data_IF_609154112197
#
_entry.id   IF_609154112197
#
_cell.length_a   1.000
_cell.length_b   1.000
_cell.length_c   1.000
_cell.angle_alpha   90.00
_cell.angle_beta   90.00
_cell.angle_gamma   90.00
#
_symmetry.space_group_name_H-M   'P 1'
#
loop_
_entity.id
_entity.type
_entity.pdbx_description
1 polymer ?
#
# COMPACT_ATOMS: atom_id res chain seq x y z
N UNK A 1 -16.71 73.88 46.47
CA UNK A 1 -16.25 73.13 45.13
C UNK A 1 -15.35 72.35 45.22
N UNK A 2 -15.90 71.36 45.03
CA UNK A 2 -15.10 69.75 44.93
C UNK A 2 -15.49 69.19 43.52
N UNK A 3 -14.62 69.13 42.89
CA UNK A 3 -14.75 68.37 41.34
C UNK A 3 -14.57 66.91 41.46
N UNK A 4 -15.52 65.99 40.84
CA UNK A 4 -15.01 65.04 40.85
C UNK A 4 -14.27 64.30 39.45
N UNK A 5 -13.60 63.43 39.84
CA UNK A 5 -12.78 62.85 38.89
C UNK A 5 -13.21 61.51 38.30
N UNK A 6 -13.74 61.46 37.08
CA UNK A 6 -14.00 59.93 36.78
C UNK A 6 -13.26 59.00 36.32
N UNK A 7 -12.59 57.98 36.70
CA UNK A 7 -11.90 57.00 36.25
C UNK A 7 -12.59 56.06 35.52
N UNK A 8 -12.24 56.05 34.36
CA UNK A 8 -12.49 54.78 32.89
C UNK A 8 -11.75 53.88 33.52
N UNK A 9 -12.20 52.66 33.72
CA UNK A 9 -12.05 51.11 33.56
C UNK A 9 -12.32 50.64 32.21
N UNK A 10 -10.75 50.44 31.40
CA UNK A 10 -10.96 50.18 30.48
C UNK A 10 -11.05 48.39 30.39
N UNK A 11 -11.92 47.67 30.05
CA UNK A 11 -11.73 46.32 30.10
C UNK A 11 -10.60 45.85 29.14
N UNK A 12 -9.81 45.29 29.38
CA UNK A 12 -9.01 44.36 28.28
C UNK A 12 -9.64 43.21 28.02
N UNK A 13 -10.06 42.42 26.87
CA UNK A 13 -10.63 41.17 27.32
C UNK A 13 -9.31 40.51 26.02
N UNK A 14 -8.66 39.94 27.15
CA UNK A 14 -7.54 39.01 26.34
C UNK A 14 -8.00 37.49 25.90
N UNK A 15 -8.16 37.47 24.79
CA UNK A 15 -8.38 36.14 24.19
C UNK A 15 -7.52 35.31 23.99
N UNK A 16 -7.72 34.34 25.10
CA UNK A 16 -6.42 33.29 24.69
C UNK A 16 -6.92 32.41 23.84
N UNK A 17 -6.34 32.32 22.53
CA UNK A 17 -6.58 31.76 21.44
C UNK A 17 -5.81 30.50 21.39
N UNK A 18 -6.54 29.06 22.39
CA UNK A 18 -5.75 28.09 22.35
C UNK A 18 -5.61 27.36 21.42
N UNK A 19 -4.51 27.53 20.78
CA UNK A 19 -3.90 26.79 19.15
C UNK A 19 -4.08 24.79 20.15
N UNK A 20 -4.79 24.54 19.86
CA UNK A 20 -5.41 22.95 20.26
C UNK A 20 -4.18 22.71 18.76
N UNK A 21 -3.14 22.36 19.09
CA UNK A 21 -2.10 21.62 18.03
C UNK A 21 -2.74 19.79 18.06
N UNK A 22 -3.56 19.32 17.30
CA UNK A 22 -3.61 18.02 17.19
C UNK A 22 -2.58 17.44 17.48
N UNK A 23 -2.38 16.59 18.36
CA UNK A 23 -1.48 15.33 18.94
C UNK A 23 -1.95 14.20 18.64
N UNK A 24 -2.70 14.00 17.22
CA UNK A 24 -3.41 12.94 17.13
C UNK A 24 -2.59 12.17 16.01
N UNK A 25 -1.49 12.66 15.67
CA UNK A 25 -0.48 12.21 14.44
C UNK A 25 0.67 11.41 15.43
N UNK A 26 1.34 11.55 16.51
CA UNK A 26 1.70 11.34 17.33
C UNK A 26 1.84 9.89 18.08
N UNK A 27 0.84 10.07 18.74
CA UNK A 27 0.24 8.91 19.19
C UNK A 27 -0.08 7.05 18.00
N UNK A 28 -0.47 8.08 16.87
CA UNK A 28 -0.53 6.72 15.73
C UNK A 28 0.80 6.18 15.31
N UNK A 29 1.71 7.14 15.68
CA UNK A 29 3.40 6.75 15.26
C UNK A 29 3.75 6.09 16.00
N UNK A 30 3.58 6.35 16.98
CA UNK A 30 4.09 5.38 18.73
C UNK A 30 2.99 4.01 18.74
N UNK A 31 1.93 3.75 18.24
CA UNK A 31 1.51 2.32 18.56
C UNK A 31 1.54 2.22 16.48
N UNK A 32 1.98 2.38 16.06
CA UNK A 32 2.27 1.69 14.64
C UNK A 32 4.00 1.21 14.75
N UNK A 33 4.34 2.14 15.61
CA UNK A 33 6.23 1.12 15.42
C UNK A 33 6.41 -0.25 16.51
N UNK A 34 5.16 -0.54 17.05
CA UNK A 34 4.95 -1.72 17.88
C UNK A 34 4.30 -2.83 17.09
N UNK A 35 3.73 -2.49 15.81
CA UNK A 35 2.77 -3.01 14.82
C UNK A 35 3.30 -3.21 13.52
N UNK A 36 2.93 -4.40 12.87
CA UNK A 36 3.71 -4.68 11.63
C UNK A 36 2.30 -4.22 10.52
N UNK A 37 1.95 -3.09 10.59
CA UNK A 37 0.99 -2.64 10.06
C UNK A 37 1.09 -2.43 8.23
N UNK A 38 1.77 -2.70 7.79
CA UNK A 38 1.97 -2.38 6.43
C UNK A 38 2.90 -3.70 5.66
N UNK A 39 2.91 -3.60 4.58
CA UNK A 39 4.40 -4.02 3.53
C UNK A 39 5.84 -3.34 4.01
N UNK A 40 6.50 -4.58 4.72
CA UNK A 40 7.74 -4.21 5.01
C UNK A 40 7.73 -3.31 6.44
N UNK A 41 6.82 -3.87 6.91
CA UNK A 41 6.45 -3.23 8.65
C UNK A 41 6.53 -1.54 9.19
N UNK A 42 6.44 -1.55 9.80
CA UNK A 42 6.63 0.32 10.44
C UNK A 42 7.24 0.87 9.68
N UNK A 43 8.09 0.57 9.43
CA UNK A 43 9.19 1.74 7.99
C UNK A 43 9.50 1.55 7.01
N UNK A 44 8.77 0.57 6.44
CA UNK A 44 8.61 0.01 5.15
C UNK A 44 9.72 -0.78 4.64
N UNK A 45 10.83 -0.90 5.55
CA UNK A 45 12.20 -0.97 5.16
C UNK A 45 12.67 -2.77 5.79
N UNK A 46 11.61 -3.09 6.37
CA UNK A 46 11.67 -4.77 6.50
C UNK A 46 12.53 -5.13 7.99
N UNK A 47 12.86 -3.69 9.05
CA UNK A 47 13.22 -3.98 9.80
C UNK A 47 12.02 -3.65 11.40
N UNK A 48 12.41 -4.71 12.43
CA UNK A 48 11.75 -4.24 13.47
C UNK A 48 12.84 -3.86 14.48
N UNK A 49 12.77 -2.80 15.14
CA UNK A 49 13.53 -2.04 16.06
C UNK A 49 13.32 -3.09 17.68
N UNK A 50 11.97 -3.81 17.77
CA UNK A 50 11.51 -3.97 19.19
C UNK A 50 11.45 -5.47 18.95
N UNK A 51 11.67 -6.37 17.81
CA UNK A 51 11.66 -7.78 17.86
C UNK A 51 12.82 -8.06 18.03
N UNK A 52 12.76 -9.88 19.06
CA UNK A 52 14.04 -10.72 19.01
C UNK A 52 13.08 -11.75 18.58
N UNK A 53 13.10 -11.75 17.23
CA UNK A 53 13.14 -13.08 16.91
C UNK A 53 14.13 -14.25 16.91
N UNK A 54 13.45 -15.48 16.97
CA UNK A 54 14.44 -17.06 17.22
C UNK A 54 15.10 -16.57 16.22
N UNK A 55 16.82 -16.93 16.67
CA UNK A 55 17.92 -17.69 15.75
C UNK A 55 17.60 -18.80 14.58
N UNK A 56 17.03 -19.28 15.58
CA UNK A 56 16.89 -20.96 14.99
C UNK A 56 15.07 -21.46 15.10
N UNK A 57 14.58 -22.00 14.05
CA UNK A 57 13.15 -22.55 13.94
C UNK A 57 13.08 -23.76 13.45
N UNK A 58 11.98 -24.90 13.83
CA UNK A 58 11.93 -26.19 12.76
C UNK A 58 10.20 -26.30 12.99
N UNK A 59 9.65 -27.03 12.11
CA UNK A 59 8.62 -28.11 12.20
C UNK A 59 8.36 -28.22 13.98
N UNK A 60 9.41 -27.98 14.75
CA UNK A 60 8.74 -28.28 16.15
C UNK A 60 9.34 -27.63 17.04
N UNK A 61 10.33 -26.68 16.57
CA UNK A 61 10.55 -25.50 17.30
C UNK A 61 10.68 -24.24 17.07
N UNK A 62 10.04 -23.15 17.89
CA UNK A 62 9.90 -21.80 17.66
C UNK A 62 8.92 -22.00 16.94
N UNK A 63 8.56 -22.28 16.15
CA UNK A 63 6.75 -22.03 15.97
C UNK A 63 5.79 -22.39 16.73
N UNK A 64 5.20 -21.34 16.94
CA UNK A 64 3.47 -21.08 17.96
C UNK A 64 2.68 -21.97 17.24
N UNK A 65 2.26 -21.70 16.10
CA UNK A 65 0.68 -22.65 15.72
C UNK A 65 1.69 -21.90 13.87
N UNK A 66 0.49 -22.66 13.39
CA UNK A 66 0.87 -23.25 11.34
C UNK A 66 -0.64 -23.75 11.51
N UNK A 67 -1.55 -23.11 10.40
CA UNK A 67 -2.53 -23.25 9.93
C UNK A 67 -2.70 -22.93 8.58
N UNK A 68 -3.84 -24.02 7.91
CA UNK A 68 -4.16 -23.97 6.30
C UNK A 68 -4.48 -23.03 5.78
N UNK A 69 -5.02 -22.09 5.18
CA UNK A 69 -5.40 -20.82 4.39
C UNK A 69 -5.55 -21.20 3.28
N UNK A 70 -7.04 -21.23 2.53
CA UNK A 70 -7.62 -21.91 1.54
C UNK A 70 -7.31 -20.75 0.67
N UNK A 71 -7.20 -21.81 -0.79
CA UNK A 71 -7.24 -20.55 -2.41
C UNK A 71 -5.29 -20.18 -2.10
N UNK A 72 -4.86 -19.47 -2.56
CA UNK A 72 -3.40 -18.71 -2.90
C UNK A 72 -3.34 -16.81 -2.77
N UNK A 73 -2.71 -16.70 -2.17
CA UNK A 73 -1.76 -15.47 -1.31
C UNK A 73 -0.51 -15.22 -1.13
N UNK A 74 0.55 -14.53 -2.42
CA UNK A 74 1.57 -14.40 -1.70
C UNK A 74 1.25 -12.91 -1.27
N UNK A 75 0.76 -12.19 -0.40
CA UNK A 75 0.87 -10.97 0.22
C UNK A 75 1.36 -11.09 1.38
N UNK A 76 2.40 -10.51 1.52
CA UNK A 76 2.58 -10.42 3.51
C UNK A 76 1.57 -10.07 4.99
N UNK A 77 1.18 -11.14 5.44
CA UNK A 77 0.17 -10.64 7.02
C UNK A 77 0.63 -9.51 7.15
N UNK A 78 -0.30 -8.76 8.06
CA UNK A 78 -0.15 -7.72 8.64
C UNK A 78 -0.48 -7.21 9.68
N UNK A 79 0.06 -7.11 11.05
CA UNK A 79 -0.52 -7.50 12.24
C UNK A 79 -0.59 -5.84 13.00
N UNK A 80 -1.41 -5.95 13.79
CA UNK A 80 -2.01 -4.86 14.84
C UNK A 80 -2.89 -5.61 15.96
N UNK A 81 -1.89 -5.24 17.03
CA UNK A 81 -2.18 -5.81 18.14
C UNK A 81 -2.56 -7.54 18.36
N UNK A 82 -3.88 -8.40 18.99
CA UNK A 82 -3.90 -9.53 18.33
C UNK A 82 -4.03 -10.03 17.50
N UNK A 83 -4.57 -9.18 16.53
CA UNK A 83 -5.08 -9.44 15.31
C UNK A 83 -3.86 -9.41 13.74
N UNK A 84 -3.78 -10.86 13.03
CA UNK A 84 -2.96 -10.88 11.68
C UNK A 84 -3.83 -10.71 10.70
N UNK A 85 -3.86 -10.27 10.03
CA UNK A 85 -4.42 -9.89 8.94
C UNK A 85 -3.67 -10.12 7.46
N UNK A 86 -4.60 -11.04 6.08
CA UNK A 86 -3.82 -11.50 5.30
C UNK A 86 -4.89 -11.77 4.16
N UNK A 87 -4.37 -11.85 3.02
CA UNK A 87 -5.45 -11.78 1.64
C UNK A 87 -5.13 -13.25 1.11
N UNK A 88 -5.83 -13.38 0.31
CA UNK A 88 -6.09 -14.97 -0.10
C UNK A 88 -7.20 -14.83 -1.59
N UNK A 89 -6.65 -15.22 -2.52
CA UNK A 89 -7.81 -16.12 -3.99
C UNK A 89 -8.01 -17.17 -4.13
N UNK A 90 -9.70 -17.27 -3.90
CA UNK A 90 -9.87 -18.91 -3.83
C UNK A 90 -10.66 -19.23 -5.00
N UNK A 91 -10.27 -20.30 -5.93
CA UNK A 91 -10.97 -20.39 -7.12
C UNK A 91 -12.02 -21.38 -6.64
N UNK A 92 -13.57 -20.97 -6.96
CA UNK A 92 -14.62 -21.29 -6.24
C UNK A 92 -15.16 -22.53 -7.32
N UNK A 93 -14.45 -23.10 -8.58
CA UNK A 93 -14.77 -23.90 -9.52
C UNK A 93 -16.26 -23.65 -10.49
N UNK A 94 -16.85 -22.37 -10.26
CA UNK A 94 -17.65 -21.67 -10.80
C UNK A 94 -17.20 -21.14 -12.37
N UNK A 95 -17.49 -22.00 -13.19
CA UNK A 95 -17.02 -21.78 -14.78
C UNK A 95 -17.83 -20.20 -15.38
N UNK A 96 -17.25 -19.50 -16.31
CA UNK A 96 -17.71 -18.54 -17.21
C UNK A 96 -17.72 -19.27 -18.18
N UNK A 97 -18.58 -19.86 -18.71
CA UNK A 97 -18.57 -20.63 -19.81
C UNK A 97 -18.93 -19.53 -21.38
N UNK A 98 -18.78 -18.26 -21.34
CA UNK A 98 -18.86 -17.26 -22.05
C UNK A 98 -17.42 -16.96 -22.39
N UNK A 99 -16.38 -17.27 -21.63
CA UNK A 99 -15.14 -17.22 -21.71
C UNK A 99 -14.46 -18.62 -22.55
N UNK A 100 -13.36 -17.72 -23.00
CA UNK A 100 -12.11 -19.28 -23.46
C UNK A 100 -11.41 -19.91 -22.71
N UNK A 101 -11.93 -21.41 -22.61
CA UNK A 101 -10.86 -22.34 -21.79
C UNK A 101 -9.72 -22.05 -21.73
N UNK A 102 -9.11 -21.91 -20.67
CA UNK A 102 -7.87 -22.28 -20.34
C UNK A 102 -6.80 -22.70 -21.73
N UNK A 103 -6.76 -24.08 -21.62
CA UNK A 103 -6.75 -24.96 -22.89
C UNK A 103 -6.63 -24.94 -24.14
N UNK A 104 -7.74 -23.84 -24.66
CA UNK A 104 -8.11 -23.09 -26.28
C UNK A 104 -7.49 -22.06 -26.16
N UNK A 105 -6.89 -20.96 -24.95
CA UNK A 105 -6.21 -19.80 -25.20
C UNK A 105 -4.29 -19.97 -25.88
N UNK A 106 -4.36 -19.09 -26.58
CA UNK A 106 -3.12 -19.25 -27.09
C UNK A 106 -1.98 -19.22 -26.11
N UNK A 107 -0.83 -19.53 -26.28
CA UNK A 107 0.37 -19.83 -25.75
C UNK A 107 1.02 -18.16 -25.74
N UNK A 108 1.23 -17.79 -24.20
CA UNK A 108 1.63 -16.67 -23.88
C UNK A 108 3.00 -17.12 -23.67
N UNK A 109 3.81 -16.09 -22.81
CA UNK A 109 5.24 -16.10 -22.30
C UNK A 109 4.97 -16.52 -20.83
N UNK A 110 5.57 -17.38 -20.09
CA UNK A 110 6.02 -18.37 -19.15
C UNK A 110 4.46 -19.55 -19.12
N UNK A 111 3.83 -19.70 -19.91
CA UNK A 111 2.95 -20.78 -20.35
C UNK A 111 1.33 -20.00 -19.28
N UNK A 112 1.18 -18.49 -19.46
CA UNK A 112 0.24 -18.21 -18.69
C UNK A 112 -0.83 -18.03 -19.26
N UNK A 113 -2.13 -18.69 -18.51
CA UNK A 113 -3.41 -18.66 -19.15
C UNK A 113 -4.15 -17.33 -18.50
N UNK A 114 -5.07 -17.47 -19.02
CA UNK A 114 -6.29 -16.65 -18.37
C UNK A 114 -7.37 -17.69 -17.72
N UNK A 115 -8.01 -17.47 -16.25
CA UNK A 115 -8.87 -17.78 -15.57
C UNK A 115 -9.97 -17.41 -16.24
N UNK A 116 -11.04 -18.95 -17.09
CA UNK A 116 -12.38 -18.57 -17.28
C UNK A 116 -13.49 -19.21 -16.00
N UNK A 117 -12.78 -18.83 -14.59
CA UNK A 117 -12.91 -19.53 -13.68
C UNK A 117 -13.41 -18.40 -12.28
N UNK A 118 -14.57 -18.30 -11.60
CA UNK A 118 -14.91 -16.86 -10.49
C UNK A 118 -13.53 -17.69 -9.61
N UNK A 119 -13.27 -16.40 -8.83
CA UNK A 119 -12.20 -16.51 -7.69
C UNK A 119 -13.33 -15.69 -7.01
N UNK A 120 -13.44 -15.96 -5.78
CA UNK A 120 -13.49 -15.24 -4.53
C UNK A 120 -11.92 -14.92 -3.47
N UNK A 121 -12.35 -13.61 -3.59
CA UNK A 121 -11.03 -12.55 -3.04
C UNK A 121 -11.23 -12.41 -1.60
N UNK A 122 -10.46 -13.01 -0.77
CA UNK A 122 -10.86 -13.20 0.75
C UNK A 122 -9.95 -12.22 1.33
N UNK A 123 -10.46 -11.21 2.58
CA UNK A 123 -9.55 -11.66 3.52
C UNK A 123 -9.89 -12.11 4.81
N UNK A 124 -9.08 -12.27 5.57
CA UNK A 124 -8.70 -13.18 6.65
C UNK A 124 -8.30 -12.33 7.88
N UNK A 125 -8.70 -12.37 8.98
CA UNK A 125 -8.46 -12.18 10.58
C UNK A 125 -8.22 -13.21 11.08
N UNK A 126 -6.79 -13.47 11.68
CA UNK A 126 -6.52 -14.70 12.87
C UNK A 126 -6.08 -13.76 13.91
N UNK A 127 -6.28 -14.90 14.67
CA UNK A 127 -5.97 -14.69 16.38
C UNK A 127 -4.40 -14.83 16.48
N UNK A 128 -3.67 -14.13 16.90
CA UNK A 128 -1.83 -13.95 16.70
C UNK A 128 -1.19 -14.89 17.87
N UNK A 129 -2.02 -15.10 18.76
CA UNK A 129 -1.53 -16.01 19.74
C UNK A 129 -1.71 -17.70 19.49
N UNK A 130 -3.65 -17.58 18.71
CA UNK A 130 -3.56 -19.07 18.42
C UNK A 130 -3.27 -19.33 16.85
N UNK A 131 -3.63 -18.67 16.29
CA UNK A 131 -3.88 -18.62 15.10
C UNK A 131 -5.19 -19.25 14.37
N UNK A 132 -6.10 -18.87 15.10
CA UNK A 132 -8.02 -19.46 14.54
C UNK A 132 -8.24 -18.13 14.10
N UNK A 133 -9.07 -18.56 13.42
CA UNK A 133 -9.48 -17.56 12.52
C UNK A 133 -10.49 -16.77 13.49
N UNK A 134 -10.60 -15.20 13.48
CA UNK A 134 -11.45 -14.78 13.73
C UNK A 134 -12.70 -14.67 13.32
N UNK A 135 -12.21 -13.57 12.12
CA UNK A 135 -13.25 -13.68 10.93
C UNK A 135 -12.76 -14.08 9.27
N UNK A 136 -13.78 -14.00 8.58
CA UNK A 136 -13.59 -14.09 7.19
C UNK A 136 -14.33 -13.31 6.25
N UNK A 137 -13.94 -12.73 5.62
CA UNK A 137 -14.86 -11.86 4.08
C UNK A 137 -14.15 -12.19 2.85
N UNK A 138 -15.39 -12.38 2.16
CA UNK A 138 -15.07 -12.16 0.77
C UNK A 138 -15.49 -10.79 0.52
N UNK A 139 -14.65 -10.21 -0.02
CA UNK A 139 -14.44 -8.60 -0.45
C UNK A 139 -14.87 -8.37 -2.32
N UNK A 140 -15.07 -8.97 -2.90
CA UNK A 140 -15.24 -9.57 -3.85
C UNK A 140 -15.24 -10.57 -4.96
N UNK A 141 -16.60 -11.73 -5.72
CA UNK A 141 -16.35 -12.82 -6.62
C UNK A 141 -16.39 -12.17 -7.89
N UNK A 142 -15.17 -12.59 -8.66
CA UNK A 142 -15.55 -11.99 -10.48
C UNK A 142 -14.39 -13.00 -11.15
N UNK A 143 -14.39 -13.43 -12.52
CA UNK A 143 -13.32 -13.65 -12.95
C UNK A 143 -12.50 -13.16 -13.41
N UNK A 144 -11.06 -13.24 -12.74
CA UNK A 144 -9.79 -12.42 -13.41
C UNK A 144 -9.65 -12.02 -14.35
N UNK A 145 -9.84 -11.26 -15.21
CA UNK A 145 -9.25 -10.58 -16.83
C UNK A 145 -8.26 -11.34 -17.18
N UNK A 146 -7.39 -11.57 -16.23
CA UNK A 146 -5.72 -11.55 -16.68
C UNK A 146 -5.38 -12.85 -16.04
N UNK A 147 -4.46 -13.69 -16.23
CA UNK A 147 -3.67 -14.52 -15.91
C UNK A 147 -2.50 -13.94 -14.64
N UNK A 148 -1.77 -14.69 -14.33
CA UNK A 148 -0.28 -14.24 -13.69
C UNK A 148 0.66 -15.46 -13.31
N UNK A 149 1.66 -14.79 -13.08
CA UNK A 149 3.00 -15.60 -13.15
C UNK A 149 2.75 -17.06 -11.87
N UNK A 150 3.21 -18.05 -12.42
CA UNK A 150 3.16 -19.25 -11.05
C UNK A 150 3.44 -18.49 -9.35
N UNK A 151 4.48 -17.79 -9.25
CA UNK A 151 5.01 -17.31 -8.09
C UNK A 151 4.31 -15.92 -7.86
N UNK A 152 3.00 -15.66 -8.52
CA UNK A 152 2.55 -14.63 -8.48
C UNK A 152 1.14 -15.10 -7.91
N UNK A 153 -0.38 -14.29 -7.60
CA UNK A 153 -1.23 -14.75 -7.29
C UNK A 153 -2.21 -13.26 -7.42
N UNK A 154 -3.45 -13.41 -7.52
CA UNK A 154 -4.76 -12.60 -7.53
C UNK A 154 -4.82 -11.83 -6.17
N UNK A 155 -3.81 -12.13 -5.39
CA UNK A 155 -3.85 -11.57 -3.97
C UNK A 155 -2.55 -11.28 -3.90
N UNK A 156 -1.93 -11.08 -4.27
CA UNK A 156 -0.23 -10.17 -4.51
C UNK A 156 0.00 -9.07 -3.50
N UNK A 157 -0.93 -8.29 -3.41
CA UNK A 157 -0.79 -7.07 -2.67
C UNK A 157 -1.20 -7.55 -1.48
N UNK A 158 -0.40 -6.89 -0.32
CA UNK A 158 -0.07 -6.91 1.36
C UNK A 158 -0.95 -5.54 1.72
N UNK A 159 -1.92 -6.40 2.55
CA UNK A 159 -2.88 -5.06 3.04
C UNK A 159 -2.03 -3.97 3.91
N UNK A 160 -2.98 -2.89 4.29
CA UNK A 160 -2.65 -1.89 5.18
C UNK A 160 -3.47 -1.96 5.80
N UNK A 161 -2.86 -1.47 7.43
CA UNK A 161 -3.81 -0.99 8.49
C UNK A 161 -3.44 0.40 9.23
N UNK A 162 -4.08 1.13 9.49
CA UNK A 162 -3.97 2.26 10.06
C UNK A 162 -4.67 2.13 11.65
N UNK A 163 -5.03 0.73 12.45
CA UNK A 163 -5.44 0.48 13.51
C UNK A 163 -7.00 0.47 13.70
N UNK A 164 -7.63 1.47 12.64
CA UNK A 164 -8.92 1.43 12.49
C UNK A 164 -9.59 1.09 11.85
N UNK A 165 -9.01 0.73 10.50
CA UNK A 165 -9.23 0.36 8.42
C UNK A 165 -8.22 -0.81 8.56
N UNK A 166 -8.56 -1.47 7.37
CA UNK A 166 -8.18 -2.31 6.91
C UNK A 166 -8.34 -2.37 5.40
N UNK A 167 -7.18 -1.93 4.91
CA UNK A 167 -7.03 -1.40 3.29
C UNK A 167 -6.59 -2.80 2.35
N UNK A 168 -7.53 -3.21 2.08
CA UNK A 168 -7.52 -4.54 1.12
C UNK A 168 -7.50 -3.97 -0.70
N UNK A 169 -6.06 -4.34 -1.40
CA UNK A 169 -5.90 -3.84 -2.80
C UNK A 169 -6.09 -5.50 -3.89
N UNK A 170 -7.02 -5.86 -4.11
CA UNK A 170 -6.84 -7.04 -5.00
C UNK A 170 -6.86 -6.52 -6.48
N UNK A 171 -5.67 -5.37 -6.57
CA UNK A 171 -5.27 -4.99 -8.05
C UNK A 171 -6.72 -4.70 -8.67
N UNK A 172 -6.82 -5.56 -10.15
CA UNK A 172 -8.01 -5.06 -10.68
C UNK A 172 -9.34 -5.41 -10.40
N UNK A 173 -9.81 -6.35 -8.96
CA UNK A 173 -10.64 -7.06 -8.90
C UNK A 173 -10.55 -5.96 -7.92
N UNK A 174 -10.19 -5.08 -7.17
CA UNK A 174 -10.56 -3.81 -6.49
C UNK A 174 -10.02 -3.25 -5.38
N UNK A 175 -10.16 -2.03 -4.87
CA UNK A 175 -9.71 -1.51 -3.47
C UNK A 175 -10.95 -1.64 -2.52
N UNK A 176 -10.76 -2.71 -1.37
CA UNK A 176 -11.53 -2.49 -0.25
C UNK A 176 -11.50 -2.38 1.20
N UNK A 177 -12.08 -1.25 1.81
CA UNK A 177 -11.85 -1.26 3.00
C UNK A 177 -13.06 -1.39 4.10
N UNK A 178 -11.91 -2.39 5.43
CA UNK A 178 -13.19 -2.82 6.32
C UNK A 178 -12.77 -2.17 7.78
N UNK A 179 -13.36 -1.92 9.18
CA UNK A 179 -13.01 -2.30 10.10
C UNK A 179 -12.25 -3.01 10.42
N UNK A 180 -11.83 -3.16 12.02
CA UNK A 180 -11.43 -4.26 12.24
C UNK A 180 -11.80 -5.63 12.91
N UNK A 181 -12.78 -5.58 12.82
CA UNK A 181 -14.07 -6.41 13.06
C UNK A 181 -14.79 -7.16 11.54
N UNK A 182 -14.20 -6.72 10.81
CA UNK A 182 -14.36 -6.83 9.07
C UNK A 182 -15.30 -6.59 8.48
N UNK A 183 -16.23 -5.61 9.39
CA UNK A 183 -17.38 -4.77 8.77
C UNK A 183 -16.79 -3.99 7.25
N UNK A 184 -17.23 -4.29 6.15
CA UNK A 184 -17.12 -3.57 4.88
C UNK A 184 -17.66 -1.85 5.02
N UNK A 185 -16.31 -0.91 4.66
CA UNK A 185 -16.70 0.45 5.14
C UNK A 185 -17.29 1.02 3.61
N UNK A 186 -16.06 0.45 2.85
CA UNK A 186 -16.51 0.99 1.29
C UNK A 186 -15.36 0.19 0.73
N UNK A 187 -15.81 0.66 -0.46
CA UNK A 187 -14.94 -0.11 -1.74
C UNK A 187 -15.07 0.65 -3.23
N UNK A 188 -13.78 0.29 -3.84
CA UNK A 188 -13.19 0.73 -5.44
C UNK A 188 -13.56 0.33 -6.20
N UNK A 189 -13.69 0.15 -7.58
CA UNK A 189 -13.69 0.48 -8.42
C UNK A 189 -12.39 0.61 -8.98
N UNK A 190 -11.18 0.68 -9.29
CA UNK A 190 -10.31 1.47 -10.11
C UNK A 190 -9.72 1.28 -11.70
N UNK A 191 -10.56 0.09 -11.99
CA UNK A 191 -10.89 -0.72 -13.45
C UNK A 191 -9.56 -1.42 -14.01
N UNK A 192 -9.65 -2.45 -14.92
CA UNK A 192 -8.42 -3.05 -15.11
C UNK A 192 -7.15 -3.01 -15.48
N UNK A 193 -6.21 -3.27 -15.06
CA UNK A 193 -4.70 -3.19 -15.42
C UNK A 193 -4.33 -4.21 -16.55
N UNK A 194 -3.59 -3.04 -17.15
CA UNK A 194 -2.96 -4.54 -18.25
C UNK A 194 -1.42 -4.61 -18.12
N UNK A 195 -1.20 -5.75 -17.61
CA UNK A 195 0.13 -5.92 -17.34
C UNK A 195 0.94 -6.85 -17.82
N UNK A 196 2.25 -6.05 -18.23
CA UNK A 196 3.52 -6.75 -19.20
C UNK A 196 3.14 -8.51 -18.90
N UNK A 197 3.23 -9.06 -20.12
CA UNK A 197 2.99 -10.52 -20.00
C UNK A 197 2.33 -11.17 -19.18
N UNK A 198 1.31 -10.36 -18.85
CA UNK A 198 0.28 -11.31 -17.81
C UNK A 198 0.53 -11.14 -16.29
N UNK A 199 1.92 -10.80 -15.74
CA UNK A 199 2.70 -11.45 -14.81
C UNK A 199 1.82 -11.55 -13.52
N UNK A 200 1.00 -10.60 -13.48
CA UNK A 200 0.18 -9.97 -12.16
C UNK A 200 0.75 -9.30 -11.58
N UNK A 201 -0.41 -8.11 -11.14
CA UNK A 201 -0.36 -7.09 -10.36
C UNK A 201 0.46 -7.15 -8.79
N UNK A 202 1.00 -6.48 -8.29
CA UNK A 202 2.18 -6.64 -6.63
C UNK A 202 1.95 -5.20 -6.08
N UNK A 203 2.03 -4.52 -6.90
CA UNK A 203 1.98 -3.04 -5.35
C UNK A 203 0.91 -2.88 -4.76
N UNK A 204 1.60 -3.04 -3.59
CA UNK A 204 0.65 -2.60 -2.31
C UNK A 204 -0.02 -0.85 -2.02
N UNK A 205 -1.15 -0.86 -1.65
CA UNK A 205 -2.09 0.02 -1.12
C UNK A 205 -0.87 1.14 0.31
N UNK A 206 -0.37 1.63 0.12
CA UNK A 206 0.40 2.94 1.24
C UNK A 206 -0.63 4.12 1.97
N UNK A 207 -0.48 4.17 3.15
CA UNK A 207 -1.54 4.95 3.97
C UNK A 207 -0.83 6.03 4.50
N UNK A 208 -1.02 7.27 4.50
CA UNK A 208 -0.57 8.16 5.47
C UNK A 208 -1.84 9.26 4.95
N UNK A 209 -1.34 10.08 6.65
CA UNK A 209 -2.60 11.03 7.08
C UNK A 209 -3.35 11.28 6.35
N UNK A 210 -4.28 10.18 6.73
CA UNK A 210 -5.91 9.82 6.28
C UNK A 210 -5.71 10.18 4.49
N UNK A 211 -4.92 9.56 4.14
CA UNK A 211 -4.80 9.04 2.45
C UNK A 211 -4.33 7.84 2.13
N UNK A 212 -5.14 7.26 1.13
CA UNK A 212 -4.81 6.12 0.49
C UNK A 212 -4.09 6.18 -0.54
N UNK A 213 -2.65 5.84 -1.06
CA UNK A 213 -2.08 5.98 -1.98
C UNK A 213 -1.99 4.34 -2.66
N UNK A 214 -2.76 4.64 -4.03
CA UNK A 214 -2.47 3.50 -5.10
C UNK A 214 -1.79 3.82 -6.47
N UNK A 215 -0.88 3.22 -6.34
CA UNK A 215 0.21 3.01 -7.85
C UNK A 215 0.44 2.09 -8.64
N UNK A 216 -0.14 1.95 -9.80
CA UNK A 216 -0.65 1.74 -11.18
C UNK A 216 -0.13 1.54 -12.23
N UNK A 217 1.60 1.06 -12.19
CA UNK A 217 2.26 0.95 -13.80
C UNK A 217 1.65 0.16 -13.88
N UNK A 218 1.01 -0.14 -15.48
CA UNK A 218 0.52 -0.82 -16.43
C UNK A 218 0.83 -0.53 -18.03
N UNK A 219 0.34 -1.52 -18.65
CA UNK A 219 0.95 -1.29 -20.51
C UNK A 219 -0.10 -0.84 -20.93
N UNK A 220 -1.69 -0.45 -20.19
CA UNK A 220 -2.33 0.63 -20.40
C UNK A 220 -1.94 2.17 -19.95
N UNK A 221 -3.20 3.00 -19.38
CA UNK A 221 -3.10 4.12 -18.78
C UNK A 221 -2.34 4.31 -17.59
N UNK A 222 -1.07 4.15 -16.93
CA UNK A 222 -0.56 4.01 -15.97
C UNK A 222 -1.13 5.26 -14.62
N UNK A 223 -0.78 4.90 -13.55
CA UNK A 223 -1.36 6.08 -12.41
C UNK A 223 -0.97 6.22 -11.49
N UNK A 224 -1.23 7.00 -10.99
CA UNK A 224 -1.00 7.04 -9.51
C UNK A 224 -2.17 8.28 -8.71
N UNK A 225 -2.85 7.56 -7.69
CA UNK A 225 -3.77 8.44 -6.93
C UNK A 225 -4.08 8.33 -5.35
N UNK A 226 -4.58 9.27 -4.87
CA UNK A 226 -4.79 9.47 -3.72
C UNK A 226 -6.68 9.72 -3.25
N UNK A 227 -6.60 8.38 -2.04
CA UNK A 227 -8.51 8.78 -1.79
C UNK A 227 -8.28 8.98 -0.03
N UNK A 228 -9.22 9.60 -0.08
CA UNK A 228 -9.52 9.72 0.96
C UNK A 228 -9.72 8.49 2.30
N UNK A 229 -8.96 8.17 2.76
CA UNK A 229 -8.84 6.84 4.00
C UNK A 229 -10.41 6.58 4.28
N UNK A 230 -10.99 7.38 5.03
CA UNK A 230 -12.06 7.30 5.48
C UNK A 230 -13.46 6.87 4.81
N UNK A 231 -13.84 7.73 3.28
CA UNK A 231 -14.71 7.21 2.59
C UNK A 231 -14.15 6.59 0.89
N UNK A 232 -12.96 6.35 0.49
CA UNK A 232 -12.31 6.02 -0.83
C UNK A 232 -12.56 7.03 -1.40
N UNK A 233 -12.97 8.33 -1.42
CA UNK A 233 -13.20 9.60 -2.44
C UNK A 233 -11.91 9.87 -3.03
N UNK A 234 -12.18 10.45 -4.26
CA UNK A 234 -10.63 10.13 -4.80
C UNK A 234 -10.16 12.22 -4.32
N UNK A 235 -9.13 11.79 -3.80
CA UNK A 235 -8.52 13.35 -3.92
C UNK A 235 -7.81 14.07 -4.93
N UNK A 236 -6.73 13.17 -5.55
CA UNK A 236 -6.26 13.54 -6.75
C UNK A 236 -5.64 11.94 -7.45
N UNK A 237 -5.71 12.39 -8.45
CA UNK A 237 -4.76 11.47 -9.44
C UNK A 237 -4.22 11.90 -10.89
N UNK A 238 -2.73 10.87 -10.82
CA UNK A 238 -1.88 11.94 -11.48
C UNK A 238 -1.85 10.42 -13.06
N UNK A 239 -1.90 10.99 -14.05
CA UNK A 239 -1.30 10.01 -15.15
C UNK A 239 0.30 9.94 -15.19
N UNK A 240 1.01 8.25 -15.49
CA UNK A 240 2.44 8.05 -15.37
C UNK A 240 2.17 7.55 -16.67
N UNK A 241 3.33 7.58 -17.27
CA UNK A 241 4.39 7.47 -18.35
C UNK A 241 4.99 5.80 -18.03
N UNK A 242 4.40 5.32 -16.85
CA UNK A 242 5.69 3.45 -16.98
C UNK A 242 5.10 2.89 -17.67
N UNK A 243 5.64 1.67 -18.31
CA UNK A 243 4.93 0.75 -18.86
C UNK A 243 4.61 -0.21 -18.42
N UNK A 244 4.91 -0.67 -16.87
CA UNK A 244 5.30 -1.70 -15.99
C UNK A 244 5.42 -1.12 -14.57
N UNK A 245 5.63 -1.94 -13.81
CA UNK A 245 5.64 -1.16 -12.29
C UNK A 245 5.46 -2.49 -10.87
N UNK A 246 5.89 -2.86 -10.49
CA UNK A 246 5.49 -3.89 -9.19
C UNK A 246 6.14 -3.24 -7.94
N UNK A 247 6.42 -2.30 -7.81
CA UNK A 247 6.98 -1.37 -6.80
C UNK A 247 6.21 -0.56 -6.03
N UNK A 248 6.14 -1.03 -4.52
CA UNK A 248 5.44 -0.53 -3.79
C UNK A 248 5.90 0.56 -3.30
N UNK A 249 5.31 2.17 -2.93
CA UNK A 249 5.68 3.37 -3.13
C UNK A 249 6.02 3.32 -1.75
N UNK A 250 6.87 4.68 -1.61
CA UNK A 250 6.99 4.77 0.08
C UNK A 250 7.25 6.00 0.39
N UNK A 251 6.16 6.03 0.94
CA UNK A 251 5.94 7.67 1.78
C UNK A 251 6.99 7.61 3.02
N UNK A 252 7.57 9.39 2.86
CA UNK A 252 8.08 10.03 3.91
C UNK A 252 8.07 11.23 3.93
N UNK A 253 7.58 11.75 5.00
CA UNK A 253 7.38 12.46 5.77
C UNK A 253 8.99 13.41 6.11
N UNK A 254 9.47 14.77 4.99
CA UNK A 254 10.20 14.93 4.73
C UNK A 254 10.24 16.59 4.91
N UNK A 255 10.35 17.39 6.14
CA UNK A 255 10.61 18.88 6.46
C UNK A 255 9.16 19.00 6.36
N UNK A 256 8.83 20.08 5.62
CA UNK A 256 7.23 21.04 5.68
C UNK A 256 6.21 19.79 4.98
N UNK A 257 7.05 18.64 4.09
CA UNK A 257 6.16 18.09 3.18
C UNK A 257 6.14 16.46 3.45
N UNK A 258 5.30 16.25 2.99
CA UNK A 258 5.63 14.57 2.61
C UNK A 258 5.48 13.46 1.61
N UNK A 259 6.43 13.28 1.18
CA UNK A 259 6.90 12.99 -0.26
C UNK A 259 6.28 11.59 -0.45
N UNK A 260 5.97 11.28 -1.76
CA UNK A 260 5.26 9.65 -2.08
C UNK A 260 6.29 9.32 -3.14
N UNK A 261 7.66 8.30 -2.82
CA UNK A 261 8.57 8.03 -3.94
C UNK A 261 7.98 6.85 -4.54
N UNK A 262 8.08 6.69 -5.91
CA UNK A 262 7.65 5.51 -6.61
C UNK A 262 8.92 5.28 -7.68
N UNK A 263 9.66 3.76 -7.73
CA UNK A 263 10.31 3.56 -8.77
C UNK A 263 9.45 3.00 -9.79
N UNK A 264 9.87 3.27 -10.89
CA UNK A 264 9.46 3.47 -12.33
C UNK A 264 10.47 2.99 -13.27
N UNK A 265 9.96 2.51 -14.62
CA UNK A 265 11.23 2.13 -15.48
C UNK A 265 11.54 3.07 -16.56
N UNK A 266 10.75 4.25 -16.75
CA UNK A 266 11.27 5.60 -17.35
C UNK A 266 12.17 6.44 -16.02
N UNK A 267 11.24 6.77 -15.48
CA UNK A 267 11.60 7.50 -13.86
C UNK A 267 11.04 7.09 -12.79
N UNK A 268 12.66 7.35 -11.75
CA UNK A 268 12.01 7.64 -10.24
C UNK A 268 11.04 9.00 -9.80
N UNK A 269 10.06 9.27 -9.26
CA UNK A 269 9.39 10.43 -9.02
C UNK A 269 9.09 10.29 -7.93
N UNK A 270 9.29 11.66 -7.19
CA UNK A 270 8.90 11.99 -5.55
C UNK A 270 7.86 13.22 -5.66
N UNK A 271 6.37 12.68 -5.30
CA UNK A 271 5.40 13.32 -5.37
C UNK A 271 4.93 14.16 -4.06
N UNK A 272 3.97 15.42 -3.90
CA UNK A 272 3.79 15.86 -2.80
C UNK A 272 2.34 14.66 -2.77
N UNK A 273 2.75 14.50 -1.81
CA UNK A 273 0.87 13.41 -0.80
C UNK A 273 -0.10 14.36 -1.06
N UNK A 274 -0.06 15.69 -0.64
CA UNK A 274 -1.02 16.74 -0.36
C UNK A 274 -1.98 16.74 -1.71
N UNK A 275 -1.54 16.77 -2.99
CA UNK A 275 -1.66 17.23 -4.49
C UNK A 275 -1.35 16.32 -5.55
N UNK A 276 -0.39 15.52 -5.13
CA UNK A 276 0.13 14.32 -6.41
C UNK A 276 0.85 15.80 -7.22
N UNK A 277 1.50 16.69 -6.95
CA UNK A 277 2.42 17.04 -7.50
C UNK A 277 3.82 17.11 -7.63
N UNK A 278 4.71 16.86 -8.69
CA UNK A 278 5.96 16.08 -8.75
C UNK A 278 7.03 17.13 -8.24
N UNK A 279 7.40 16.75 -6.96
CA UNK A 279 8.31 17.31 -6.49
C UNK A 279 10.09 17.34 -6.94
N UNK A 280 10.70 16.06 -7.21
CA UNK A 280 11.81 15.83 -8.24
C UNK A 280 11.39 14.72 -8.69
N UNK A 281 12.22 14.40 -9.81
CA UNK A 281 12.23 13.06 -10.57
C UNK A 281 13.55 13.12 -10.75
N UNK A 282 14.32 11.65 -11.46
CA UNK A 282 15.15 11.20 -11.53
C UNK A 282 15.07 9.93 -12.79
N UNK A 283 15.69 9.71 -13.94
CA UNK A 283 16.06 8.22 -14.28
C UNK A 283 17.27 7.76 -14.01
N UNK A 284 17.45 6.48 -14.84
CA UNK A 284 18.77 5.54 -14.21
C UNK A 284 18.32 4.62 -13.69
N UNK A 285 16.85 3.79 -13.71
CA UNK A 285 16.85 2.42 -13.23
C UNK A 285 16.57 2.11 -14.54
N UNK A 286 16.59 0.23 -14.33
CA UNK A 286 16.13 -0.47 -16.16
C UNK A 286 14.95 -1.03 -15.75
N UNK A 287 14.42 -1.28 -16.60
CA UNK A 287 13.29 -2.05 -16.68
C UNK A 287 12.35 -2.96 -16.01
N UNK A 288 11.60 -3.09 -15.95
CA UNK A 288 10.72 -3.92 -14.85
C UNK A 288 11.25 -3.83 -13.24
N UNK A 289 10.97 -2.88 -13.20
CA UNK A 289 11.36 -2.40 -11.78
C UNK A 289 10.69 -3.15 -10.53
N UNK A 290 10.83 -4.06 -9.50
CA UNK A 290 10.29 -4.36 -8.39
C UNK A 290 10.73 -3.74 -7.27
N UNK A 291 12.05 -3.45 -6.74
CA UNK A 291 12.43 -3.22 -5.54
C UNK A 291 11.67 -1.96 -5.15
N UNK A 292 11.47 -2.17 -4.04
CA UNK A 292 10.67 -0.66 -3.35
C UNK A 292 11.98 -0.06 -2.66
N UNK A 293 11.50 1.38 -2.83
CA UNK A 293 12.22 2.18 -2.46
C UNK A 293 12.46 2.18 -0.83
N UNK A 294 13.73 2.54 -0.04
CA UNK A 294 13.76 2.61 0.93
C UNK A 294 14.70 3.73 1.49
N UNK A 295 14.80 4.41 2.95
CA UNK A 295 14.80 5.59 3.24
C UNK A 295 16.06 5.52 4.10
N UNK A 296 17.14 6.24 4.25
CA UNK A 296 18.04 6.84 5.90
C UNK A 296 17.32 8.05 6.55
N UNK A 297 15.98 8.79 5.94
CA UNK A 297 15.48 10.09 6.41
C UNK A 297 16.43 11.20 5.85
N UNK A 298 17.85 11.30 5.14
CA UNK A 298 18.09 12.15 4.47
C UNK A 298 18.05 11.77 2.67
N UNK A 299 17.94 10.44 2.69
CA UNK A 299 18.32 10.20 1.32
C UNK A 299 17.45 9.06 1.24
N UNK A 300 16.63 8.49 -0.55
CA UNK A 300 15.98 7.63 -0.60
C UNK A 300 16.99 6.35 -1.38
N UNK A 301 17.03 5.25 -1.96
CA UNK A 301 17.44 4.68 -2.16
C UNK A 301 16.49 3.82 -3.37
N UNK A 302 16.67 3.38 -4.58
CA UNK A 302 16.06 3.35 -5.48
C UNK A 302 16.91 2.42 -5.97
N UNK A 303 16.72 1.23 -6.37
CA UNK A 303 17.48 -0.15 -7.25
C UNK A 303 16.35 -0.57 -8.34
N UNK A 304 17.25 -1.27 -9.33
CA UNK A 304 16.47 -1.60 -9.96
C UNK A 304 17.42 -3.68 -10.88
N UNK A 305 16.82 -4.34 -10.99
CA UNK A 305 18.06 -5.46 -10.98
C UNK A 305 17.41 -7.18 -11.86
N UNK A 306 16.37 -6.89 -12.64
CA UNK A 306 15.45 -7.37 -13.58
C UNK A 306 17.00 -7.75 -15.41
N UNK A 307 16.11 -6.19 -15.49
CA UNK A 307 16.81 -5.97 -16.87
C UNK A 307 17.81 -4.54 -16.87
N UNK A 308 19.42 -5.34 -15.98
CA UNK A 308 20.12 -4.28 -16.08
C UNK A 308 20.14 -4.17 -14.40
N UNK A 309 21.29 -3.74 -13.80
CA UNK A 309 21.48 -3.35 -12.43
C UNK A 309 21.76 -1.74 -12.18
N UNK A 310 20.75 -1.19 -11.22
CA UNK A 310 21.50 0.19 -10.69
C UNK A 310 21.04 0.23 -9.12
N UNK A 311 21.59 0.98 -8.78
CA UNK A 311 21.47 1.73 -7.56
C UNK A 311 21.51 2.95 -7.27
N UNK A 312 20.79 3.82 -6.88
CA UNK A 312 20.76 5.29 -6.95
C UNK A 312 20.41 5.53 -5.25
N UNK A 313 21.04 6.34 -4.66
CA UNK A 313 21.00 7.31 -3.85
C UNK A 313 20.65 8.56 -4.06
N UNK A 314 19.59 9.14 -3.77
CA UNK A 314 18.91 10.93 -3.97
C UNK A 314 18.95 11.31 -2.93
N UNK A 315 18.64 12.52 -2.31
CA UNK A 315 18.83 13.67 -1.98
C UNK A 315 16.93 14.14 -1.47
N UNK A 316 16.49 13.49 -0.37
CA UNK A 316 15.08 13.69 0.07
C UNK A 316 14.48 15.29 -0.55
N UNK A 317 16.15 16.21 -0.31
CA UNK A 317 15.74 17.67 -0.22
C UNK A 317 15.84 18.51 -2.02
N UNK A 318 15.82 16.74 -2.95
CA UNK A 318 16.01 17.19 -4.39
C UNK A 318 14.81 18.20 -5.37
N UNK A 319 15.24 18.77 -6.15
CA UNK A 319 13.83 19.68 -7.19
C UNK A 319 13.83 19.74 -8.10
N UNK A 320 12.75 19.08 -9.17
CA UNK A 320 12.73 19.25 -10.33
C UNK A 320 13.50 17.82 -10.86
N UNK A 321 14.07 17.90 -11.89
CA UNK A 321 14.82 16.48 -12.80
C UNK A 321 16.58 17.09 -12.63
N UNK A 322 16.50 15.49 -11.58
CA UNK A 322 17.67 15.16 -11.07
C UNK A 322 18.47 14.08 -11.93
N UNK A 323 18.12 13.78 -13.30
CA UNK A 323 18.63 12.83 -14.13
C UNK A 323 20.29 13.58 -14.57
N UNK A 324 21.13 12.41 -13.93
CA UNK A 324 22.54 13.01 -14.54
C UNK A 324 23.44 13.90 -13.23
N UNK A 325 22.42 14.36 -12.53
CA UNK A 325 23.22 15.35 -11.46
C UNK A 325 24.20 14.73 -10.46
#
# INVERSE_FOLDING_TARGET
>A
MIKSVSYFFGNWIFLLAFLTTSSSGRLNDVQGAKNWHQWRGPEANGVSRTATPPMTWSESENIRWKVPIDGRGVSSPVVWGDKVFLLSSVNTGEVDASLPKPEDQPERVFGIKHPNTKYSFVVLCLDRKTGKEIWRRAATDLVPHEGHHKDNSFASASPFTDGKRLYCWFGSAGLYCFDLDGNKLWSKDLGRAKVGASLGEGCSPVVHDGKVVILRDNQGQSTIEALDAASGDPLWKKERDEPNGWSTPLIVPYQEKTQVITCGDNLIRSYDLENGSIIWQCGGLSQNTIPCPVTDGERVYCMSGYSGYSLLALPLSAKGDITGS
#
